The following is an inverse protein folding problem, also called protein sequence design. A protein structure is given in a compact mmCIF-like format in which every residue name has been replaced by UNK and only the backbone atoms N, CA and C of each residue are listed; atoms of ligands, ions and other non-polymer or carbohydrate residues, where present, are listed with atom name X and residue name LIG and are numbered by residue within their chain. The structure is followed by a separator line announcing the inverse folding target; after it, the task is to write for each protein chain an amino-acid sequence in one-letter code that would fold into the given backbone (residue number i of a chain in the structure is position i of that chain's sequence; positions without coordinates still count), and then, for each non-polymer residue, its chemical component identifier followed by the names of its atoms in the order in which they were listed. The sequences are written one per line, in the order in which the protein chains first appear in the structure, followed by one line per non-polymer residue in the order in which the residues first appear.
data_IF_597335686551
#
_entry.id   IF_597335686551
#
_cell.length_a   1.000
_cell.length_b   1.000
_cell.length_c   1.000
_cell.angle_alpha   90.00
_cell.angle_beta   90.00
_cell.angle_gamma   90.00
#
_symmetry.space_group_name_H-M   'P 1'
#
loop_
_entity.id
_entity.type
_entity.pdbx_description
1 polymer ?
#
# COMPACT_ATOMS: atom_id res chain seq x y z
N UNK A 1 -7.15 8.95 2.28
CA UNK A 1 -6.49 7.60 2.46
C UNK A 1 -6.56 7.61 3.55
N UNK A 2 -7.53 6.22 3.37
CA UNK A 2 -7.74 5.66 4.42
C UNK A 2 -6.66 4.51 4.92
N UNK A 3 -5.82 4.34 6.08
CA UNK A 3 -4.88 3.70 6.49
C UNK A 3 -4.96 2.39 5.99
N UNK A 4 -4.19 1.56 5.39
CA UNK A 4 -3.62 0.00 5.19
C UNK A 4 -2.88 0.00 5.99
N UNK A 5 -2.19 -1.25 6.08
CA UNK A 5 -1.43 -2.39 6.54
C UNK A 5 -0.03 -2.33 5.80
N UNK A 6 0.99 -1.80 5.55
CA UNK A 6 2.45 -2.07 4.79
C UNK A 6 2.80 -3.10 4.70
N UNK A 7 3.19 -4.21 3.71
CA UNK A 7 4.30 -4.74 3.60
C UNK A 7 5.54 -4.70 3.30
N UNK A 8 6.40 -5.35 3.83
CA UNK A 8 7.83 -5.22 3.72
C UNK A 8 8.75 -6.35 3.52
N UNK A 9 9.25 -6.66 2.69
CA UNK A 9 10.30 -7.44 2.56
C UNK A 9 12.15 -6.79 2.89
N UNK A 10 12.28 -7.64 4.25
CA UNK A 10 13.47 -7.16 4.50
C UNK A 10 14.21 -8.66 4.69
N UNK A 11 16.04 -8.06 4.73
CA UNK A 11 17.03 -8.98 4.95
C UNK A 11 17.93 -8.62 5.73
N UNK A 12 18.55 -9.33 6.29
CA UNK A 12 19.61 -9.20 7.75
C UNK A 12 20.54 -8.35 6.86
N UNK A 13 20.87 -7.36 7.72
CA UNK A 13 22.08 -6.25 7.06
C UNK A 13 23.23 -7.36 7.23
N UNK A 14 23.33 -8.38 8.12
CA UNK A 14 25.01 -9.08 8.03
C UNK A 14 25.41 -10.08 6.67
N UNK A 15 24.18 -10.21 6.41
CA UNK A 15 23.73 -11.33 5.48
C UNK A 15 24.28 -10.58 4.11
N UNK A 16 23.26 -9.27 4.24
CA UNK A 16 23.34 -8.68 2.68
C UNK A 16 25.14 -8.06 2.59
N UNK A 17 25.74 -7.50 3.65
CA UNK A 17 26.86 -7.41 3.68
C UNK A 17 28.04 -7.91 3.37
N UNK A 18 27.51 -9.84 3.53
CA UNK A 18 28.68 -10.38 3.24
C UNK A 18 28.14 -10.79 1.60
N UNK A 19 27.31 -10.46 0.95
CA UNK A 19 27.40 -10.65 -0.28
C UNK A 19 28.45 -10.10 -1.32
N UNK A 20 29.00 -10.66 -2.40
CA UNK A 20 29.65 -10.19 -3.26
C UNK A 20 28.89 -9.16 -4.10
N UNK A 21 29.49 -8.39 -4.56
CA UNK A 21 29.07 -7.11 -5.01
C UNK A 21 28.10 -7.42 -6.08
N UNK A 22 28.45 -8.31 -6.98
CA UNK A 22 27.56 -8.79 -8.26
C UNK A 22 26.34 -9.59 -7.83
N UNK A 23 25.97 -10.08 -6.63
CA UNK A 23 24.17 -10.64 -6.20
C UNK A 23 24.07 -9.46 -5.32
N UNK A 24 25.04 -8.34 -4.81
CA UNK A 24 23.77 -7.21 -4.52
C UNK A 24 23.13 -6.41 -5.53
N UNK A 25 24.42 -6.38 -6.65
CA UNK A 25 23.82 -5.37 -7.55
C UNK A 25 22.51 -6.62 -8.57
N UNK A 26 22.50 -7.32 -8.54
CA UNK A 26 21.45 -8.35 -9.10
C UNK A 26 19.99 -8.15 -8.54
N UNK A 27 20.19 -8.46 -6.73
CA UNK A 27 19.19 -7.88 -6.05
C UNK A 27 18.56 -6.91 -6.37
N UNK A 28 19.32 -6.02 -5.86
CA UNK A 28 18.63 -4.87 -5.85
C UNK A 28 17.95 -3.79 -7.83
N UNK A 29 18.88 -5.02 -8.75
CA UNK A 29 17.99 -4.55 -9.68
C UNK A 29 16.39 -5.62 -10.22
N UNK A 30 16.26 -6.35 -9.08
CA UNK A 30 15.55 -7.41 -9.03
C UNK A 30 14.48 -6.39 -8.10
N UNK A 31 14.63 -5.61 -7.13
CA UNK A 31 14.14 -4.64 -6.10
C UNK A 31 13.18 -3.76 -7.02
N UNK A 32 13.41 -3.00 -8.43
CA UNK A 32 13.02 -2.19 -8.94
C UNK A 32 12.06 -2.82 -9.70
N UNK A 33 11.80 -4.14 -10.46
CA UNK A 33 10.99 -4.89 -10.59
C UNK A 33 10.12 -5.29 -9.81
N UNK A 34 10.14 -5.92 -8.93
CA UNK A 34 9.17 -5.95 -7.43
C UNK A 34 8.53 -5.07 -6.61
N UNK A 35 9.11 -3.77 -7.00
CA UNK A 35 8.14 -2.40 -6.45
C UNK A 35 6.66 -2.22 -7.43
N UNK A 36 7.28 -2.67 -9.14
CA UNK A 36 5.95 -2.65 -9.25
C UNK A 36 4.84 -3.76 -9.91
N UNK A 37 5.32 -4.30 -9.49
CA UNK A 37 4.97 -6.12 -9.71
C UNK A 37 3.75 -6.08 -8.01
N UNK A 38 4.54 -5.91 -6.99
CA UNK A 38 4.10 -5.66 -5.28
C UNK A 38 2.77 -4.46 -5.32
N UNK A 39 2.85 -3.50 -6.46
CA UNK A 39 2.30 -2.30 -6.22
C UNK A 39 0.76 -2.51 -7.25
N UNK A 40 0.67 -3.41 -7.79
CA UNK A 40 -0.28 -4.20 -8.51
C UNK A 40 -1.16 -5.87 -7.96
N UNK A 41 -0.20 -6.25 -7.75
CA UNK A 41 -0.21 -7.29 -7.00
C UNK A 41 -2.33 -7.69 -6.73
N UNK A 42 -2.50 -6.74 -5.36
CA UNK A 42 -3.81 -6.98 -4.22
C UNK A 42 -5.04 -6.18 -5.70
N UNK A 43 -4.83 -5.56 -6.47
CA UNK A 43 -5.89 -5.07 -6.72
C UNK A 43 -6.26 -4.94 -8.58
N UNK A 44 -4.78 -5.26 -8.80
CA UNK A 44 -4.88 -5.95 -10.38
C UNK A 44 -4.63 -5.26 -11.31
N UNK A 45 -3.96 -4.75 -12.51
CA UNK A 45 -3.83 -4.39 -13.50
C UNK A 45 -3.81 -4.69 -15.22
N UNK A 46 -4.45 -3.45 -15.82
CA UNK A 46 -4.94 -3.87 -17.76
C UNK A 46 -6.01 -5.05 -17.42
N UNK A 47 -6.67 -5.30 -16.81
CA UNK A 47 -7.62 -5.83 -17.44
C UNK A 47 -7.41 -6.68 -16.09
N UNK A 48 -6.47 -7.55 -15.58
CA UNK A 48 -6.01 -8.52 -14.91
C UNK A 48 -6.86 -8.51 -13.51
N UNK A 49 -7.65 -9.46 -12.98
CA UNK A 49 -7.92 -9.76 -11.41
C UNK A 49 -6.59 -9.89 -10.77
N UNK A 50 -6.63 -8.80 -9.24
CA UNK A 50 -5.63 -8.97 -8.11
C UNK A 50 -6.45 -10.00 -7.34
N UNK A 51 -5.52 -10.19 -6.84
CA UNK A 51 -5.42 -11.14 -4.77
C UNK A 51 -6.97 -10.70 -5.00
N UNK A 52 -7.15 -9.58 -4.49
CA UNK A 52 -8.48 -9.41 -3.67
C UNK A 52 -9.39 -9.35 -4.14
N UNK A 53 -9.88 -9.57 -5.99
CA UNK A 53 -11.11 -10.04 -6.55
C UNK A 53 -10.86 -11.54 -6.71
N UNK A 54 -9.93 -12.12 -6.53
CA UNK A 54 -9.55 -13.43 -6.82
C UNK A 54 -10.33 -14.23 -5.67
N UNK A 55 -10.18 -13.47 -4.16
CA UNK A 55 -10.73 -14.15 -2.98
C UNK A 55 -11.79 -13.75 -3.11
N UNK A 56 -12.29 -12.80 -3.12
CA UNK A 56 -14.06 -12.16 -2.93
C UNK A 56 -14.46 -13.19 -3.97
N UNK A 57 -14.46 -13.47 -5.06
CA UNK A 57 -15.09 -14.21 -6.37
C UNK A 57 -15.10 -15.87 -5.62
N UNK A 58 -14.18 -16.16 -5.15
CA UNK A 58 -13.93 -17.43 -4.24
C UNK A 58 -14.49 -17.68 -3.09
N UNK A 59 -15.03 -16.51 -2.45
CA UNK A 59 -15.80 -16.46 -1.04
C UNK A 59 -16.99 -16.26 -1.75
N UNK A 60 -17.94 -15.73 -2.31
CA UNK A 60 -18.82 -15.96 -3.32
C UNK A 60 -19.28 -17.35 -3.50
N UNK A 61 -18.34 -17.79 -4.14
CA UNK A 61 -18.31 -19.37 -4.71
C UNK A 61 -18.83 -20.62 -3.70
N UNK A 62 -18.53 -19.98 -2.10
CA UNK A 62 -18.74 -20.72 -0.77
C UNK A 62 -20.00 -20.14 -0.26
N UNK A 63 -20.59 -19.45 -0.79
CA UNK A 63 -22.09 -18.66 -0.12
C UNK A 63 -22.30 -17.52 0.18
N UNK A 64 -20.62 -16.80 0.50
CA UNK A 64 -21.01 -15.73 0.84
C UNK A 64 -21.86 -14.33 0.35
N UNK A 65 -21.79 -13.78 1.30
CA UNK A 65 -22.78 -12.46 0.81
C UNK A 65 -22.00 -11.47 0.39
N UNK A 66 -22.08 -10.79 -1.00
CA UNK A 66 -20.90 -9.40 -0.79
C UNK A 66 -22.15 -8.64 -0.26
N UNK A 67 -21.47 -7.74 -0.11
CA UNK A 67 -22.68 -6.23 0.44
C UNK A 67 -21.41 -5.41 0.24
N UNK A 68 -22.45 -4.47 -1.24
CA UNK A 68 -21.61 -3.20 -1.99
C UNK A 68 -22.07 -1.81 -1.22
N UNK A 69 -20.85 -0.77 -0.48
CA UNK A 69 -21.82 0.20 0.22
C UNK A 69 -21.63 1.09 -0.54
N UNK A 70 -23.11 2.08 -0.23
CA UNK A 70 -23.37 3.21 -1.41
C UNK A 70 -22.72 4.08 -1.46
N UNK A 71 -22.76 5.12 -2.75
CA UNK A 71 -21.27 6.67 -2.65
C UNK A 71 -22.29 7.09 -1.19
N UNK A 72 -23.17 7.53 -1.20
CA UNK A 72 -23.50 8.03 -0.01
C UNK A 72 -22.94 7.37 1.79
N UNK A 73 -23.02 6.13 1.99
CA UNK A 73 -22.29 5.53 2.74
C UNK A 73 -20.78 5.66 2.86
N UNK A 74 -20.15 5.54 1.76
CA UNK A 74 -18.81 5.44 2.15
C UNK A 74 -18.33 7.11 2.13
N UNK A 75 -19.34 8.09 1.43
CA UNK A 75 -18.59 9.83 2.03
C UNK A 75 -19.27 9.67 3.58
N UNK A 76 -20.00 8.84 3.78
CA UNK A 76 -19.94 9.11 5.76
C UNK A 76 -19.10 8.70 6.33
N UNK A 77 -18.24 7.75 6.08
CA UNK A 77 -17.14 6.83 6.39
C UNK A 77 -16.15 7.67 6.20
N UNK A 78 -15.77 8.09 5.12
CA UNK A 78 -14.52 9.32 4.56
C UNK A 78 -14.67 10.23 5.50
N UNK A 79 -15.93 11.13 5.87
CA UNK A 79 -15.89 12.23 6.54
C UNK A 79 -15.27 11.86 8.20
N UNK A 80 -15.87 10.63 8.54
CA UNK A 80 -15.45 10.20 9.84
C UNK A 80 -13.96 10.30 9.79
N UNK A 81 -13.50 9.57 8.73
CA UNK A 81 -11.69 9.71 8.60
C UNK A 81 -11.16 10.17 8.33
N UNK A 82 -11.32 11.25 8.35
CA UNK A 82 -10.24 12.29 7.55
C UNK A 82 -9.83 13.11 8.92
N UNK A 83 -10.08 13.11 10.12
CA UNK A 83 -9.40 13.90 11.32
C UNK A 83 -8.26 12.41 11.58
N UNK A 84 -8.14 11.31 11.50
CA UNK A 84 -7.56 10.38 11.96
C UNK A 84 -6.17 10.62 11.08
N UNK A 85 -5.98 11.29 10.23
CA UNK A 85 -4.46 11.80 9.52
C UNK A 85 -3.79 12.93 10.41
N UNK A 86 -4.61 13.49 10.36
CA UNK A 86 -4.13 15.00 11.09
C UNK A 86 -3.60 14.01 12.97
N UNK A 87 -4.75 13.70 13.65
CA UNK A 87 -4.07 12.84 14.77
C UNK A 87 -2.78 12.25 14.44
N UNK A 88 -2.89 11.44 13.40
CA UNK A 88 -1.16 10.80 13.23
C UNK A 88 0.05 11.39 13.15
N UNK A 89 -0.01 12.60 12.58
CA UNK A 89 0.78 13.62 12.54
C UNK A 89 1.07 14.39 14.16
N UNK A 90 0.32 14.33 14.79
CA UNK A 90 0.45 14.71 16.15
C UNK A 90 1.14 13.71 17.11
N UNK A 91 0.84 12.28 16.83
CA UNK A 91 1.89 11.25 17.19
C UNK A 91 3.26 11.08 16.61
N UNK A 92 3.20 11.77 15.57
CA UNK A 92 4.53 11.80 14.87
C UNK A 92 5.42 12.91 15.85
N UNK A 93 4.60 14.54 15.69
CA UNK A 93 5.01 15.33 16.50
C UNK A 93 5.52 15.06 17.86
N UNK A 94 5.02 14.49 18.70
CA UNK A 94 5.33 13.69 19.85
C UNK A 94 6.51 13.20 20.18
N UNK A 95 6.69 12.52 18.88
CA UNK A 95 8.61 11.32 18.77
C UNK A 95 9.72 12.32 17.89
N UNK A 96 9.22 13.56 18.06
CA UNK A 96 10.37 14.44 17.08
C UNK A 96 10.38 14.42 16.11
N UNK A 97 9.08 13.59 15.19
CA UNK A 97 9.56 13.54 13.79
C UNK A 97 8.28 14.65 12.87
N UNK A 98 8.59 15.40 12.34
CA UNK A 98 7.58 16.20 11.82
C UNK A 98 6.65 15.39 10.79
N UNK A 99 5.38 15.24 11.43
CA UNK A 99 4.08 14.95 11.24
C UNK A 99 3.32 15.16 9.58
N UNK A 100 3.38 16.53 9.59
CA UNK A 100 2.76 17.15 8.78
C UNK A 100 3.79 16.77 7.67
N UNK A 101 5.37 16.75 7.08
CA UNK A 101 5.90 16.46 6.57
C UNK A 101 6.05 15.40 6.14
N UNK A 102 6.02 13.80 7.23
CA UNK A 102 5.54 13.27 6.72
C UNK A 102 4.13 12.41 6.04
N UNK A 103 3.06 13.07 6.37
CA UNK A 103 1.75 13.54 5.79
C UNK A 103 1.62 13.28 4.49
N UNK A 104 2.35 14.73 4.21
CA UNK A 104 2.50 15.03 3.27
C UNK A 104 3.11 14.19 2.15
N UNK A 105 4.36 13.66 2.55
CA UNK A 105 4.89 13.02 1.53
C UNK A 105 3.79 11.83 1.42
N UNK A 106 3.03 11.11 1.76
CA UNK A 106 2.53 9.98 2.15
C UNK A 106 1.51 10.09 0.77
N UNK A 107 0.72 11.56 0.83
CA UNK A 107 -0.42 11.80 0.26
C UNK A 107 -0.03 12.12 -0.94
N UNK A 108 1.04 12.58 -1.25
CA UNK A 108 1.95 13.06 -2.20
C UNK A 108 2.43 11.31 -3.42
N UNK A 109 3.03 10.27 -2.65
CA UNK A 109 3.55 9.34 -3.70
C UNK A 109 1.95 8.84 -3.76
N UNK A 110 1.41 8.64 -2.64
CA UNK A 110 0.01 7.98 -3.35
C UNK A 110 -0.80 8.36 -4.27
N UNK A 111 -0.51 9.51 -4.58
CA UNK A 111 -1.14 10.46 -5.88
C UNK A 111 -0.30 9.59 -7.09
N UNK A 112 0.63 9.94 -6.60
CA UNK A 112 1.63 9.54 -7.87
C UNK A 112 1.72 8.16 -8.61
N UNK A 113 1.30 7.24 -7.47
CA UNK A 113 1.61 5.54 -7.84
C UNK A 113 0.14 5.12 -7.86
N UNK A 114 -0.62 5.61 -7.61
CA UNK A 114 -2.10 5.65 -8.06
C UNK A 114 -2.16 5.84 -9.58
N UNK A 115 -1.70 7.24 -9.56
CA UNK A 115 -2.16 7.78 -11.22
C UNK A 115 -0.82 7.08 -12.61
N UNK A 116 0.49 6.31 -11.70
CA UNK A 116 1.44 5.53 -12.51
C UNK A 116 0.90 3.96 -12.77
N UNK A 117 0.16 3.20 -11.77
CA UNK A 117 -0.02 2.03 -12.19
C UNK A 117 -1.77 1.90 -11.83
N UNK A 118 -2.47 2.49 -11.67
CA UNK A 118 -4.02 2.32 -11.47
C UNK A 118 -5.15 3.23 -12.38
N UNK A 119 -4.39 3.27 -13.88
CA UNK A 119 -5.06 4.24 -14.55
C UNK A 119 -6.59 3.62 -15.29
#
# INVERSE_FOLDING_TARGET
MLYNTVHYATMNKKVWDSFPKEIQDAITKVNEEVFATASTMWDGKDGAKGENQLGLDFAVTKGNQLITLSAEESARWNEKLKPLQGQYAEVLNKKSIDGKAVMGKISELTKKYNSEFYK
#
